data_IF_661147821684
#
_entry.id   IF_661147821684
#
_cell.length_a   1.000
_cell.length_b   1.000
_cell.length_c   1.000
_cell.angle_alpha   90.00
_cell.angle_beta   90.00
_cell.angle_gamma   90.00
#
_symmetry.space_group_name_H-M   'P 1'
#
loop_
_entity.id
_entity.type
_entity.pdbx_description
1 polymer ?
#
# COMPACT_ATOMS: atom_id res chain seq x y z
N UNK A 1 7.62 -6.56 10.00
CA UNK A 1 8.79 -5.56 10.08
C UNK A 1 8.73 -4.07 10.35
N UNK A 2 9.88 -3.44 10.94
CA UNK A 2 9.86 -2.34 10.96
C UNK A 2 10.47 -1.25 9.91
N UNK A 3 9.93 -0.05 9.32
CA UNK A 3 10.44 0.83 8.50
C UNK A 3 10.58 1.68 8.73
N UNK A 4 11.38 2.83 9.05
CA UNK A 4 11.78 4.07 9.54
C UNK A 4 11.91 5.14 8.29
N UNK A 5 11.30 6.29 7.93
CA UNK A 5 11.49 7.11 6.88
C UNK A 5 11.65 8.59 7.69
N UNK A 6 12.70 9.20 7.20
CA UNK A 6 13.08 10.50 7.67
C UNK A 6 13.42 11.68 6.23
N UNK A 7 13.15 12.75 6.66
CA UNK A 7 13.36 13.94 5.73
C UNK A 7 13.35 15.17 6.23
N UNK A 8 14.30 16.27 6.12
CA UNK A 8 14.17 17.11 6.60
C UNK A 8 14.85 18.34 5.69
N UNK A 9 14.26 19.40 5.19
CA UNK A 9 14.52 20.22 4.26
C UNK A 9 14.09 21.96 4.90
N UNK A 10 14.92 23.14 4.42
CA UNK A 10 14.50 24.43 4.93
C UNK A 10 13.25 24.85 3.21
N UNK A 11 12.80 23.88 2.96
CA UNK A 11 11.64 24.10 1.66
C UNK A 11 10.78 23.37 2.02
N UNK A 12 9.84 23.02 2.18
CA UNK A 12 8.39 22.15 1.95
C UNK A 12 8.48 21.34 0.77
N UNK A 13 8.59 22.32 -0.15
CA UNK A 13 8.43 21.63 -1.23
C UNK A 13 9.58 20.46 -1.04
N UNK A 14 10.97 20.60 -1.35
CA UNK A 14 11.90 20.00 -1.47
C UNK A 14 11.74 18.83 -0.42
N UNK A 15 10.94 18.91 0.98
CA UNK A 15 11.13 18.49 1.71
C UNK A 15 10.09 17.00 1.72
N UNK A 16 8.69 17.17 0.59
CA UNK A 16 8.12 16.59 0.65
C UNK A 16 8.30 15.72 -0.47
N UNK A 17 8.93 16.00 -1.32
CA UNK A 17 9.57 15.26 -2.73
C UNK A 17 10.78 14.40 -2.20
N UNK A 18 11.33 15.06 -0.76
CA UNK A 18 12.62 13.92 -0.68
C UNK A 18 11.73 12.46 0.29
N UNK A 19 10.44 13.11 1.13
CA UNK A 19 9.95 11.87 1.53
C UNK A 19 8.91 10.91 0.48
N UNK A 20 8.38 11.82 -0.43
CA UNK A 20 7.81 10.96 -1.30
C UNK A 20 8.71 9.68 -1.91
N UNK A 21 9.78 10.22 -2.41
CA UNK A 21 10.93 9.77 -2.80
C UNK A 21 11.61 8.45 -2.06
N UNK A 22 11.38 8.68 -0.61
CA UNK A 22 12.03 7.23 0.26
C UNK A 22 10.80 6.87 0.53
N UNK A 23 9.61 7.21 0.73
CA UNK A 23 8.36 5.94 0.37
C UNK A 23 8.34 5.26 -0.38
N UNK A 24 9.23 5.23 -1.67
CA UNK A 24 8.39 4.34 -2.97
C UNK A 24 9.14 3.16 -2.31
N UNK A 25 10.38 3.06 -1.10
CA UNK A 25 10.47 1.39 -0.85
C UNK A 25 9.33 0.55 -0.17
N UNK A 26 7.96 1.10 0.35
CA UNK A 26 7.20 0.55 0.41
C UNK A 26 5.69 -0.04 -1.00
N UNK A 27 6.54 0.25 -1.99
CA UNK A 27 5.92 -0.18 -2.69
C UNK A 27 6.69 -1.63 -3.11
N UNK A 28 7.56 -1.99 -3.05
CA UNK A 28 8.23 -2.99 -3.41
C UNK A 28 8.37 -4.09 -1.84
N UNK A 29 8.09 -3.72 -0.41
CA UNK A 29 7.88 -4.26 0.65
C UNK A 29 6.19 -5.10 0.40
N UNK A 30 6.51 -6.28 0.65
CA UNK A 30 5.38 -7.28 0.67
C UNK A 30 4.79 -6.89 2.43
N UNK A 31 3.04 -6.59 2.33
CA UNK A 31 2.28 -6.72 3.43
C UNK A 31 1.49 -5.00 3.65
N UNK A 32 0.64 -5.01 4.72
CA UNK A 32 0.17 -4.14 4.91
C UNK A 32 0.65 -3.93 6.36
N UNK A 33 0.24 -2.26 6.00
CA UNK A 33 0.91 -1.53 7.36
C UNK A 33 0.22 -0.99 8.55
N UNK A 34 0.42 -1.93 9.50
CA UNK A 34 -0.56 -2.62 10.50
C UNK A 34 -0.69 -1.02 11.65
N UNK A 35 0.75 -0.67 11.74
CA UNK A 35 0.72 0.61 12.81
C UNK A 35 1.55 1.59 11.90
N UNK A 36 1.39 2.91 12.07
CA UNK A 36 2.06 4.46 11.91
C UNK A 36 2.27 5.33 12.82
N UNK A 37 3.59 5.95 13.43
CA UNK A 37 3.49 7.43 13.54
C UNK A 37 4.34 7.87 13.12
N UNK A 38 3.36 9.44 12.37
CA UNK A 38 4.20 10.59 12.30
C UNK A 38 4.28 11.53 12.66
N UNK A 39 5.29 11.86 12.94
CA UNK A 39 5.95 13.21 13.63
C UNK A 39 6.28 14.13 12.02
N UNK A 40 5.63 15.22 12.33
CA UNK A 40 5.95 16.49 11.56
C UNK A 40 6.13 18.36 12.70
N UNK A 41 7.68 18.64 12.32
CA UNK A 41 7.49 19.19 13.03
C UNK A 41 8.16 20.50 12.02
N UNK A 42 8.22 22.36 12.47
CA UNK A 42 8.63 22.94 12.12
C UNK A 42 9.48 23.82 13.15
N UNK A 43 10.86 24.03 12.24
CA UNK A 43 11.58 24.51 13.03
C UNK A 43 12.19 25.49 12.58
N UNK A 44 13.47 25.70 12.80
CA UNK A 44 14.40 26.37 11.66
C UNK A 44 14.28 25.49 9.96
N UNK A 45 14.46 24.45 10.04
CA UNK A 45 13.60 23.34 9.06
C UNK A 45 12.45 22.14 8.92
N UNK A 46 11.88 22.06 8.43
CA UNK A 46 10.87 21.50 8.06
C UNK A 46 11.39 20.08 8.22
N UNK A 47 10.77 19.13 9.27
CA UNK A 47 11.46 17.47 9.63
C UNK A 47 10.26 16.93 9.42
N UNK A 48 10.32 15.55 8.69
CA UNK A 48 9.24 14.77 8.93
C UNK A 48 10.07 13.29 9.07
N UNK A 49 9.02 12.83 10.30
CA UNK A 49 9.49 11.13 10.37
C UNK A 49 8.44 10.36 10.51
N UNK A 50 8.46 9.53 10.04
CA UNK A 50 7.23 8.45 9.89
C UNK A 50 8.18 6.84 10.66
N UNK A 51 7.43 5.90 11.58
CA UNK A 51 7.55 4.68 11.58
C UNK A 51 6.27 3.87 11.50
N UNK A 52 6.95 2.82 10.60
CA UNK A 52 6.19 2.26 9.92
C UNK A 52 6.11 0.51 10.86
N UNK A 53 5.23 -0.21 11.45
CA UNK A 53 4.98 -1.35 11.54
C UNK A 53 4.41 -2.22 10.07
N UNK A 54 4.62 -3.15 9.56
CA UNK A 54 3.93 -3.97 8.06
C UNK A 54 3.74 -5.48 9.04
N UNK A 55 2.83 -6.05 8.48
CA UNK A 55 2.81 -7.20 8.74
C UNK A 55 2.58 -7.97 7.01
N UNK A 56 3.25 -8.98 7.01
CA UNK A 56 4.01 -9.43 5.72
C UNK A 56 2.84 -10.49 5.41
N UNK A 57 2.08 -10.75 5.97
CA UNK A 57 0.89 -11.86 5.62
C UNK A 57 -0.27 -11.66 4.46
N UNK A 58 -0.27 -10.42 4.09
CA UNK A 58 -1.27 -9.57 3.36
C UNK A 58 -1.38 -8.58 1.88
N UNK A 59 -1.51 -8.47 1.22
CA UNK A 59 -1.48 -8.11 -0.09
C UNK A 59 -1.72 -6.52 -0.20
N UNK A 60 -1.51 -5.91 0.58
CA UNK A 60 -1.84 -4.24 0.11
C UNK A 60 -0.61 -3.27 -0.46
N UNK A 61 -1.29 -2.47 -1.46
CA UNK A 61 -0.77 -1.64 -1.54
C UNK A 61 -0.43 -0.84 -0.30
N UNK A 62 0.81 -0.01 -0.54
CA UNK A 62 0.96 0.87 0.69
C UNK A 62 1.64 2.25 0.18
N UNK A 63 1.01 3.56 0.52
CA UNK A 63 1.94 4.62 0.14
C UNK A 63 1.93 5.65 1.21
N UNK A 64 2.32 6.77 1.40
CA UNK A 64 2.51 7.93 2.15
C UNK A 64 1.93 9.22 0.94
N UNK A 65 0.83 9.71 1.65
CA UNK A 65 0.35 10.90 0.58
C UNK A 65 0.87 11.97 1.72
N UNK A 66 1.43 13.12 0.74
CA UNK A 66 2.01 14.20 1.17
C UNK A 66 1.90 15.41 0.76
N UNK A 67 1.09 16.23 1.02
CA UNK A 67 0.46 17.26 -0.08
C UNK A 67 0.75 18.62 1.22
N UNK A 68 0.86 20.14 0.39
CA UNK A 68 1.06 20.95 0.95
C UNK A 68 -0.24 22.38 0.06
N UNK A 69 -0.35 22.80 0.88
CA UNK A 69 -1.25 24.23 0.46
C UNK A 69 0.14 26.12 0.59
N UNK A 70 -0.56 26.33 0.12
CA UNK A 70 -0.20 27.93 0.34
C UNK A 70 -1.24 29.19 0.11
N UNK A 71 -1.10 30.75 0.46
CA UNK A 71 -1.60 31.72 0.61
C UNK A 71 -3.21 31.97 1.15
N UNK A 72 -4.76 31.97 0.69
CA UNK A 72 -5.47 32.31 1.65
C UNK A 72 -5.78 31.03 1.51
N UNK A 73 -7.30 30.37 2.53
CA UNK A 73 -7.85 28.94 2.91
C UNK A 73 -6.79 27.84 2.32
N UNK A 74 -5.81 27.96 3.02
CA UNK A 74 -4.76 26.78 2.98
C UNK A 74 -5.23 24.98 3.60
N UNK A 75 -6.22 25.29 4.48
CA UNK A 75 -6.52 24.50 5.11
C UNK A 75 -7.53 23.25 4.54
N UNK A 76 -8.61 24.34 3.77
CA UNK A 76 -9.63 23.69 2.95
C UNK A 76 -8.65 22.94 1.62
N UNK A 77 -8.23 24.13 0.68
CA UNK A 77 -7.31 23.10 -0.41
C UNK A 77 -6.22 22.67 -0.20
N UNK A 78 -6.08 21.79 1.25
CA UNK A 78 -5.28 20.83 1.64
C UNK A 78 -6.15 19.53 1.67
N UNK A 79 -7.68 19.94 2.17
CA UNK A 79 -8.34 19.39 2.59
C UNK A 79 -8.67 18.28 1.35
N UNK A 80 -8.87 19.34 0.24
CA UNK A 80 -9.10 18.84 -1.13
C UNK A 80 -8.21 17.63 -1.80
N UNK A 81 -6.96 18.32 -2.05
CA UNK A 81 -5.94 17.77 -2.08
C UNK A 81 -5.93 16.34 -1.89
N UNK A 82 -6.02 16.26 -0.33
CA UNK A 82 -5.95 14.96 0.66
C UNK A 82 -6.82 14.30 0.05
N UNK A 83 -7.88 14.86 0.04
CA UNK A 83 -9.56 14.28 -0.08
C UNK A 83 -9.34 13.06 -1.04
N UNK A 84 -8.79 13.58 -2.34
CA UNK A 84 -9.20 12.99 -3.62
C UNK A 84 -7.80 11.63 -3.58
N UNK A 85 -6.72 11.87 -2.94
CA UNK A 85 -6.07 10.60 -3.11
C UNK A 85 -5.89 9.79 -2.17
N UNK A 86 -6.96 9.61 -1.00
CA UNK A 86 -7.00 8.89 0.55
C UNK A 86 -8.48 8.36 -0.58
N UNK A 87 -9.11 8.65 -0.98
CA UNK A 87 -10.47 8.21 -1.47
C UNK A 87 -11.31 6.53 -1.18
N UNK A 88 -9.95 5.90 -2.42
CA UNK A 88 -9.84 4.43 -2.06
C UNK A 88 -8.59 3.95 -1.24
N UNK A 89 -8.60 4.18 -0.51
CA UNK A 89 -7.35 4.04 0.49
C UNK A 89 -7.88 3.86 2.08
N UNK A 90 -7.44 3.22 2.79
CA UNK A 90 -7.30 2.44 4.14
C UNK A 90 -6.97 3.64 4.85
N UNK A 91 -6.78 4.56 5.41
CA UNK A 91 -5.53 5.45 6.61
C UNK A 91 -5.30 4.86 7.90
N UNK A 92 -4.03 4.27 8.13
CA UNK A 92 -3.42 4.42 8.83
C UNK A 92 -3.14 5.50 9.78
N UNK A 93 -2.69 6.01 9.71
CA UNK A 93 -2.26 7.72 10.45
C UNK A 93 -2.44 8.97 9.84
N UNK A 94 -2.97 10.08 10.20
CA UNK A 94 -2.28 11.05 9.76
C UNK A 94 -1.83 12.02 10.62
N UNK A 95 -1.45 13.41 9.72
CA UNK A 95 -1.25 14.74 10.66
C UNK A 95 -1.32 15.47 9.57
N UNK A 96 -1.47 16.94 10.35
CA UNK A 96 -1.14 17.98 9.60
C UNK A 96 -0.74 19.25 10.36
N UNK A 97 -0.25 20.23 9.62
CA UNK A 97 0.18 21.40 10.42
C UNK A 97 0.51 22.52 9.50
N UNK A 98 0.47 23.66 10.38
CA UNK A 98 0.25 24.70 9.40
C UNK A 98 1.86 25.87 9.83
N UNK A 99 2.38 26.22 8.61
CA UNK A 99 3.75 27.31 9.50
C UNK A 99 3.39 28.72 8.17
N UNK A 100 4.16 29.60 9.22
CA UNK A 100 3.89 30.72 8.81
C UNK A 100 5.40 31.50 8.53
N UNK A 101 5.69 31.59 7.19
CA UNK A 101 6.96 32.00 6.95
C UNK A 101 7.52 33.68 7.51
N UNK A 102 8.66 33.19 8.20
CA UNK A 102 8.66 34.30 8.97
C UNK A 102 9.04 36.08 8.20
N UNK A 103 9.65 35.93 7.02
CA UNK A 103 10.11 36.97 6.00
C UNK A 103 8.56 37.03 5.07
N UNK A 104 8.01 36.63 4.42
CA UNK A 104 6.66 36.04 4.04
C UNK A 104 5.63 36.90 4.48
N UNK A 105 5.54 36.13 5.58
CA UNK A 105 4.22 35.53 6.48
C UNK A 105 3.41 34.95 6.02
N UNK A 106 3.88 34.49 4.68
CA UNK A 106 2.80 33.74 3.98
C UNK A 106 2.82 32.31 4.87
N UNK A 107 1.54 32.35 4.99
CA UNK A 107 0.76 30.83 5.29
C UNK A 107 0.79 29.43 4.66
N UNK A 108 1.02 28.33 4.97
CA UNK A 108 1.40 27.62 5.02
C UNK A 108 1.03 25.74 5.44
N UNK A 109 0.07 24.85 4.97
CA UNK A 109 -0.16 23.91 5.55
C UNK A 109 0.52 22.78 4.88
N UNK A 110 0.60 21.60 5.74
CA UNK A 110 1.27 20.39 4.79
C UNK A 110 0.21 19.07 5.92
N UNK A 111 -0.35 18.18 5.03
CA UNK A 111 -0.78 17.36 5.16
C UNK A 111 0.10 16.14 5.03
N UNK A 112 0.10 15.04 5.85
CA UNK A 112 0.86 13.51 5.44
C UNK A 112 -0.19 12.38 6.21
N UNK A 113 -0.39 11.23 4.97
CA UNK A 113 -1.38 10.02 5.45
C UNK A 113 -0.57 8.97 4.74
N UNK A 114 -0.70 8.38 6.00
CA UNK A 114 0.24 6.90 5.51
C UNK A 114 -1.27 5.97 5.17
N UNK A 115 -1.36 5.39 4.33
CA UNK A 115 -2.34 4.66 3.50
C UNK A 115 -2.00 3.00 3.06
N UNK A 116 -3.19 2.54 3.96
CA UNK A 116 -2.71 0.92 2.83
C UNK A 116 -4.01 1.15 1.53
N UNK A 117 -3.55 0.85 0.35
CA UNK A 117 -4.49 0.41 -0.72
C UNK A 117 -5.19 -0.92 -0.59
N UNK A 118 -6.31 -1.60 -0.23
CA UNK A 118 -6.79 -2.74 -0.76
C UNK A 118 -6.47 -2.66 -2.00
N UNK A 119 -5.89 -4.02 -2.54
CA UNK A 119 -5.44 -4.42 -3.72
C UNK A 119 -6.88 -5.04 -3.71
N UNK A 120 -7.77 -4.98 -4.62
CA UNK A 120 -8.70 -5.81 -4.53
C UNK A 120 -7.73 -6.75 -5.31
N UNK A 121 -7.85 -8.08 -4.68
CA UNK A 121 -7.52 -9.12 -5.32
C UNK A 121 -8.39 -8.90 -6.81
N UNK A 122 -7.22 -9.59 -7.85
CA UNK A 122 -8.06 -9.86 -8.94
C UNK A 122 -9.23 -11.07 -8.78
N UNK A 123 -10.38 -11.00 -9.15
CA UNK A 123 -11.22 -11.83 -8.17
C UNK A 123 -10.93 -12.95 -9.41
N UNK A 124 -10.76 -13.50 -8.47
CA UNK A 124 -10.63 -15.30 -8.93
C UNK A 124 -11.71 -15.71 -9.18
N UNK A 125 -13.09 -15.33 -8.48
CA UNK A 125 -14.28 -15.35 -9.05
C UNK A 125 -14.31 -15.00 -10.97
N UNK A 126 -14.84 -16.64 -11.36
CA UNK A 126 -15.45 -16.59 -12.67
C UNK A 126 -13.94 -16.69 -13.51
N UNK A 127 -12.78 -16.88 -13.16
CA UNK A 127 -11.40 -17.31 -13.75
C UNK A 127 -12.31 -18.94 -15.00
N UNK A 128 -11.59 -18.55 -16.50
CA UNK A 128 -11.44 -19.79 -17.29
C UNK A 128 -10.94 -20.86 -16.17
N UNK A 129 -11.28 -22.12 -17.37
CA UNK A 129 -10.51 -23.37 -16.72
C UNK A 129 -9.28 -23.65 -17.17
N UNK A 130 -8.99 -22.78 -17.91
CA UNK A 130 -7.40 -22.84 -18.82
C UNK A 130 -6.60 -21.65 -17.77
N UNK A 131 -7.02 -20.62 -17.36
CA UNK A 131 -6.64 -20.08 -16.43
C UNK A 131 -6.30 -20.60 -15.25
N UNK A 132 -7.33 -20.99 -14.42
CA UNK A 132 -6.81 -21.54 -13.21
C UNK A 132 -5.93 -22.90 -13.36
N UNK A 133 -6.24 -23.53 -14.68
CA UNK A 133 -5.43 -24.77 -14.71
C UNK A 133 -3.89 -24.14 -14.28
N UNK A 134 -3.79 -22.98 -15.40
CA UNK A 134 -2.31 -22.03 -15.84
C UNK A 134 -2.15 -21.95 -13.96
N UNK A 135 -2.42 -21.33 -13.44
CA UNK A 135 -2.24 -20.69 -11.81
C UNK A 135 -2.28 -22.16 -10.93
N UNK A 136 -2.83 -23.11 -11.12
CA UNK A 136 -2.62 -24.38 -10.16
C UNK A 136 -1.03 -25.48 -10.83
N UNK A 137 -0.92 -25.31 -12.23
CA UNK A 137 0.62 -25.55 -12.59
C UNK A 137 1.62 -25.09 -12.14
N UNK A 138 1.64 -23.55 -12.35
CA UNK A 138 2.83 -22.81 -11.35
C UNK A 138 3.27 -23.14 -10.27
N UNK A 139 2.12 -23.27 -9.06
CA UNK A 139 1.68 -23.93 -8.08
C UNK A 139 2.34 -25.14 -7.53
N UNK A 140 1.75 -25.82 -8.60
CA UNK A 140 2.75 -27.76 -8.97
C UNK A 140 4.09 -27.26 -8.93
N UNK A 141 4.19 -26.85 -10.10
CA UNK A 141 5.73 -26.62 -10.12
C UNK A 141 6.50 -26.19 -8.79
N UNK A 142 6.53 -25.26 -7.92
CA UNK A 142 7.02 -24.85 -6.89
C UNK A 142 6.73 -25.46 -5.80
N UNK A 143 6.08 -26.88 -5.49
CA UNK A 143 6.12 -27.57 -5.11
C UNK A 143 6.34 -28.98 -5.67
N UNK A 144 7.53 -28.80 -6.33
CA UNK A 144 7.88 -30.35 -6.93
C UNK A 144 6.74 -31.11 -7.86
N UNK A 145 5.37 -30.67 -7.79
CA UNK A 145 4.40 -31.53 -8.54
C UNK A 145 3.97 -32.75 -7.33
N UNK A 146 4.06 -32.15 -6.31
CA UNK A 146 3.52 -32.67 -5.41
C UNK A 146 2.07 -32.02 -5.04
N UNK A 147 0.90 -32.35 -4.97
CA UNK A 147 -0.71 -32.35 -5.04
C UNK A 147 -0.89 -31.84 -3.92
N UNK A 148 -0.49 -32.91 -3.09
CA UNK A 148 -0.81 -33.13 -1.43
C UNK A 148 -0.41 -32.00 -0.50
N UNK A 149 0.65 -31.02 -1.04
CA UNK A 149 1.00 -30.00 -0.18
C UNK A 149 -0.06 -28.57 -0.22
N UNK A 150 -0.76 -28.87 -1.37
CA UNK A 150 -1.86 -27.83 -1.77
C UNK A 150 -3.19 -28.05 -0.55
N UNK A 151 -3.44 -26.54 -0.32
CA UNK A 151 -5.27 -26.44 0.29
C UNK A 151 -5.91 -26.74 -0.17
N UNK A 152 -6.55 -27.76 -1.30
CA UNK A 152 -7.82 -28.01 -2.01
C UNK A 152 -8.80 -27.21 -1.50
N UNK A 153 -9.63 -27.26 -0.19
CA UNK A 153 -10.71 -27.03 0.67
C UNK A 153 -10.63 -25.30 0.65
N UNK A 154 -9.24 -24.23 0.54
CA UNK A 154 -8.76 -22.62 0.44
C UNK A 154 -9.03 -22.64 -0.72
N UNK A 155 -8.44 -23.70 -1.93
CA UNK A 155 -8.19 -23.25 -3.07
C UNK A 155 -9.60 -23.05 -4.17
N UNK A 156 -10.46 -24.13 -3.56
CA UNK A 156 -11.91 -24.17 -4.13
C UNK A 156 -12.52 -22.49 -4.05
N UNK A 157 -12.82 -22.34 -2.62
CA UNK A 157 -12.78 -21.23 -1.64
C UNK A 157 -12.17 -20.26 -3.11
N UNK A 158 -11.35 -19.91 -2.70
CA UNK A 158 -10.46 -19.23 -4.02
C UNK A 158 -10.97 -18.60 -4.97
N UNK A 159 -10.94 -19.90 -5.50
CA UNK A 159 -11.39 -19.85 -7.23
C UNK A 159 -13.21 -19.69 -7.09
N UNK A 160 -13.91 -19.71 -6.29
CA UNK A 160 -15.67 -20.00 -5.84
C UNK A 160 -16.09 -21.13 -6.82
N UNK A 161 -14.87 -22.17 -6.70
CA UNK A 161 -15.78 -23.55 -7.28
C UNK A 161 -15.90 -24.36 -6.65
N UNK A 162 -16.18 -25.80 -6.56
CA UNK A 162 -16.31 -27.42 -5.69
C UNK A 162 -14.81 -27.87 -5.76
N UNK A 163 -14.49 -28.20 -4.52
CA UNK A 163 -13.18 -28.97 -4.46
C UNK A 163 -13.00 -30.56 -5.78
N UNK A 164 -13.95 -30.93 -5.85
CA UNK A 164 -14.24 -31.70 -7.18
C UNK A 164 -13.04 -31.04 -8.52
N UNK A 165 -14.11 -29.59 -8.69
CA UNK A 165 -13.13 -29.45 -9.79
C UNK A 165 -12.02 -29.30 -9.64
N UNK A 166 -11.67 -28.29 -8.55
CA UNK A 166 -9.58 -28.43 -8.41
C UNK A 166 -9.12 -29.79 -8.49
N UNK A 167 -9.60 -30.78 -7.51
CA UNK A 167 -9.68 -32.72 -7.67
C UNK A 167 -8.98 -32.69 -9.39
N UNK A 168 -10.38 -32.84 -10.55
CA UNK A 168 -10.41 -32.39 -11.71
C UNK A 168 -9.36 -31.97 -12.64
N UNK A 169 -9.10 -30.68 -12.52
CA UNK A 169 -7.72 -30.24 -12.84
C UNK A 169 -6.31 -29.92 -12.60
N UNK A 170 -6.38 -30.50 -11.09
CA UNK A 170 -4.55 -31.44 -11.16
C UNK A 170 -4.65 -32.47 -11.64
N UNK A 171 -5.61 -33.35 -11.65
CA UNK A 171 -6.13 -34.88 -12.24
C UNK A 171 -5.60 -34.52 -14.11
N UNK A 172 -5.74 -33.73 -14.58
CA UNK A 172 -5.50 -33.39 -15.95
C UNK A 172 -4.44 -32.80 -16.12
N UNK A 173 -4.07 -31.68 -15.26
CA UNK A 173 -2.58 -31.14 -15.22
C UNK A 173 -1.42 -32.38 -15.31
N UNK A 174 -1.76 -33.21 -14.19
CA UNK A 174 -0.59 -34.24 -14.07
C UNK A 174 -0.89 -35.07 -15.20
N UNK A 175 -2.27 -35.14 -16.10
CA UNK A 175 -1.90 -36.32 -17.18
C UNK A 175 -1.07 -35.33 -18.39
N UNK A 176 -1.19 -34.46 -18.33
CA UNK A 176 -0.54 -33.25 -19.31
C UNK A 176 0.59 -33.03 -19.51
N UNK A 177 1.41 -33.21 -18.20
CA UNK A 177 2.66 -33.09 -18.08
C UNK A 177 3.63 -34.56 -17.98
#
# INVERSE_FOLDING_TARGET
MLVFIECESSSIESCLEELRKKAEVLKKIPGRIDKAKIELSFGAFMSVRISLSIEVDKNYGKMVIAEYSSGKDVLERLQEKMGEKVKNAQIVDFTFGTYTMPITRRKYAVGIAVVNIPRERESFDNLSIEERRAILRKALELFGWNPKVLNISEIARLFNVSRDSIYNDIEQILKES
#
